data_IF_906516983846
#
_entry.id   IF_906516983846
#
_cell.length_a   1.000
_cell.length_b   1.000
_cell.length_c   1.000
_cell.angle_alpha   90.00
_cell.angle_beta   90.00
_cell.angle_gamma   90.00
#
_symmetry.space_group_name_H-M   'P 1'
#
loop_
_entity.id
_entity.type
_entity.pdbx_description
1 polymer ?
#
# COMPACT_ATOMS: atom_id res chain seq x y z
N UNK A 1 39.41 -22.08 58.08
CA UNK A 1 39.11 -20.35 58.41
C UNK A 1 37.53 -20.54 58.00
N UNK A 2 36.76 -19.67 59.00
CA UNK A 2 35.31 -19.87 58.86
C UNK A 2 34.19 -19.61 58.24
N UNK A 3 33.29 -20.52 58.06
CA UNK A 3 31.65 -19.95 57.65
C UNK A 3 31.12 -19.10 57.12
N UNK A 4 29.95 -19.13 56.06
CA UNK A 4 28.84 -18.71 56.10
C UNK A 4 27.77 -20.13 55.83
N UNK A 5 27.13 -20.19 56.60
CA UNK A 5 26.04 -21.25 56.29
C UNK A 5 24.82 -19.90 56.55
N UNK A 6 23.65 -20.00 55.36
CA UNK A 6 22.78 -19.28 55.83
C UNK A 6 21.59 -20.15 55.93
N UNK A 7 20.44 -19.88 56.80
CA UNK A 7 19.59 -21.02 57.37
C UNK A 7 18.47 -20.60 56.40
N UNK A 8 17.59 -21.82 56.20
CA UNK A 8 15.85 -21.22 55.60
C UNK A 8 15.19 -20.88 56.69
N UNK A 9 14.07 -19.92 56.62
CA UNK A 9 12.69 -19.48 57.48
C UNK A 9 11.97 -19.74 56.66
N UNK A 10 11.04 -20.80 56.52
CA UNK A 10 9.44 -20.37 56.29
C UNK A 10 8.38 -19.75 57.95
N UNK A 11 7.79 -18.89 57.31
CA UNK A 11 6.87 -18.36 58.07
C UNK A 11 5.51 -18.53 57.43
N UNK A 12 4.66 -19.26 58.09
CA UNK A 12 2.93 -19.20 58.17
C UNK A 12 2.53 -17.92 59.15
N UNK A 13 1.85 -17.25 58.30
CA UNK A 13 0.73 -16.65 59.34
C UNK A 13 -0.50 -16.77 59.01
N UNK A 14 -1.42 -17.27 59.22
CA UNK A 14 -3.27 -17.50 58.90
C UNK A 14 -3.59 -16.05 59.30
N UNK A 15 -4.99 -16.09 59.60
CA UNK A 15 -5.95 -15.15 59.91
C UNK A 15 -6.16 -13.86 58.56
N UNK A 16 -7.59 -13.42 58.57
CA UNK A 16 -8.90 -13.74 59.02
C UNK A 16 -10.02 -13.29 57.96
N UNK A 17 -11.60 -13.77 58.02
CA UNK A 17 -12.89 -13.11 57.53
C UNK A 17 -12.83 -12.13 57.97
N UNK A 18 -14.23 -10.60 57.99
CA UNK A 18 -14.92 -11.39 57.47
C UNK A 18 -15.54 -9.59 57.09
N UNK A 19 -16.14 -9.03 56.33
CA UNK A 19 -17.53 -8.40 55.92
C UNK A 19 -17.79 -8.99 54.94
N UNK A 20 -19.64 -8.93 55.29
CA UNK A 20 -20.67 -8.94 54.16
C UNK A 20 -21.38 -7.73 54.60
N UNK A 21 -22.13 -7.65 52.82
CA UNK A 21 -22.53 -6.47 52.42
C UNK A 21 -23.65 -6.66 51.56
N UNK A 22 -25.03 -7.70 52.00
CA UNK A 22 -26.09 -7.57 51.45
C UNK A 22 -27.00 -7.89 50.10
N UNK A 23 -27.36 -9.27 49.82
CA UNK A 23 -27.62 -9.30 49.07
C UNK A 23 -29.96 -8.95 49.16
N UNK A 24 -30.22 -8.50 47.93
CA UNK A 24 -31.58 -8.78 47.48
C UNK A 24 -31.87 -8.08 46.16
N UNK A 25 -32.04 -9.39 45.16
CA UNK A 25 -32.97 -10.41 45.03
C UNK A 25 -34.49 -10.52 44.33
N UNK A 26 -34.47 -10.13 42.74
CA UNK A 26 -35.86 -10.45 42.31
C UNK A 26 -35.30 -11.06 40.87
N UNK A 27 -35.47 -12.73 40.94
CA UNK A 27 -36.24 -13.59 40.01
C UNK A 27 -36.38 -12.95 38.76
N UNK A 28 -36.39 -13.37 37.45
CA UNK A 28 -36.71 -15.12 36.73
C UNK A 28 -35.90 -15.08 35.88
N UNK A 29 -35.43 -16.46 35.57
CA UNK A 29 -35.31 -17.24 34.34
C UNK A 29 -34.11 -17.01 33.17
N UNK A 30 -33.37 -17.33 32.46
CA UNK A 30 -32.70 -18.40 31.57
C UNK A 30 -33.33 -18.30 30.57
N UNK A 31 -32.44 -18.00 29.38
CA UNK A 31 -31.90 -18.46 28.30
C UNK A 31 -31.02 -18.11 27.22
N UNK A 32 -30.28 -19.07 26.83
CA UNK A 32 -29.06 -18.39 25.78
C UNK A 32 -29.05 -17.93 24.85
N UNK A 33 -29.52 -16.62 24.40
CA UNK A 33 -29.70 -16.45 22.79
C UNK A 33 -28.43 -15.74 22.23
N UNK A 34 -27.53 -15.37 21.63
CA UNK A 34 -26.94 -15.25 20.36
C UNK A 34 -27.12 -13.44 20.94
N UNK A 35 -25.73 -12.86 21.02
CA UNK A 35 -25.52 -11.32 21.05
C UNK A 35 -25.31 -11.62 19.04
N UNK A 36 -26.28 -11.25 18.65
CA UNK A 36 -26.52 -10.46 17.05
C UNK A 36 -25.41 -9.68 17.05
N UNK A 37 -24.09 -10.11 15.75
CA UNK A 37 -23.41 -9.37 15.65
C UNK A 37 -24.36 -8.26 14.84
N UNK A 38 -24.30 -6.77 15.39
CA UNK A 38 -25.17 -5.94 14.82
C UNK A 38 -23.78 -5.55 13.11
N UNK A 39 -24.25 -6.15 11.98
CA UNK A 39 -23.61 -5.63 10.88
C UNK A 39 -23.52 -4.14 10.46
N UNK A 40 -23.60 -3.54 11.44
CA UNK A 40 -23.13 -1.76 10.51
C UNK A 40 -22.53 -1.45 9.49
N UNK A 41 -23.33 -1.40 8.43
CA UNK A 41 -22.90 -0.83 7.19
C UNK A 41 -22.63 0.37 7.17
N UNK A 42 -22.43 1.37 8.09
CA UNK A 42 -22.02 2.50 8.47
C UNK A 42 -21.08 2.26 9.39
N UNK A 43 -19.72 3.82 9.04
CA UNK A 43 -18.86 3.51 9.47
C UNK A 43 -19.02 4.65 11.13
N UNK A 44 -18.30 4.02 12.25
CA UNK A 44 -18.72 4.92 13.38
C UNK A 44 -18.49 6.02 13.15
N UNK A 45 -18.55 6.88 14.40
CA UNK A 45 -17.91 8.81 14.49
C UNK A 45 -17.23 8.72 14.74
N UNK A 46 -16.37 7.93 15.39
CA UNK A 46 -14.65 7.31 15.96
C UNK A 46 -14.00 6.44 15.22
N UNK A 47 -12.83 6.68 15.08
CA UNK A 47 -12.37 5.46 14.63
C UNK A 47 -11.84 4.56 15.48
N UNK A 48 -12.06 3.14 15.76
CA UNK A 48 -12.03 1.95 16.67
C UNK A 48 -10.58 1.90 16.73
N UNK A 49 -9.85 1.80 15.61
CA UNK A 49 -8.60 1.91 15.30
C UNK A 49 -7.32 3.00 15.50
N UNK A 50 -6.01 2.91 16.30
CA UNK A 50 -5.27 3.67 16.71
C UNK A 50 -4.00 3.82 15.56
N UNK A 51 -4.12 4.96 14.68
CA UNK A 51 -3.33 5.56 13.69
C UNK A 51 -2.05 5.44 14.10
N UNK A 52 -0.93 4.40 13.63
CA UNK A 52 0.41 4.63 13.88
C UNK A 52 1.21 5.67 13.11
N UNK A 53 2.13 6.39 13.42
CA UNK A 53 3.16 7.31 12.92
C UNK A 53 3.73 6.67 11.65
N UNK A 54 4.62 5.26 12.14
CA UNK A 54 4.69 4.33 10.65
C UNK A 54 4.37 4.19 9.44
N UNK A 55 2.50 4.30 9.69
CA UNK A 55 1.58 4.24 8.66
C UNK A 55 0.77 5.57 8.28
N UNK A 56 1.37 6.43 8.39
CA UNK A 56 1.48 7.55 8.08
C UNK A 56 2.10 8.18 6.82
N UNK A 57 2.00 8.78 5.71
CA UNK A 57 2.33 9.15 4.65
C UNK A 57 2.04 10.87 4.42
N UNK A 58 3.24 11.59 3.69
CA UNK A 58 3.02 12.55 3.24
C UNK A 58 2.37 12.78 1.71
N UNK A 59 1.14 13.49 1.62
CA UNK A 59 0.85 13.64 0.13
C UNK A 59 0.32 15.03 -0.16
N UNK A 60 0.83 15.85 -1.69
CA UNK A 60 0.61 17.04 -1.39
C UNK A 60 -0.89 17.07 -2.21
N UNK A 61 -1.88 17.91 -1.50
CA UNK A 61 -2.37 18.63 -2.67
C UNK A 61 -2.97 19.72 -2.96
N UNK A 62 -3.59 19.85 -4.11
CA UNK A 62 -4.00 21.05 -4.91
C UNK A 62 -5.50 21.38 -5.53
N UNK A 63 -5.48 21.87 -6.34
CA UNK A 63 -6.64 22.02 -6.83
C UNK A 63 -6.91 20.65 -7.83
N UNK A 64 -5.98 20.11 -8.74
CA UNK A 64 -5.85 18.76 -9.32
C UNK A 64 -5.93 17.74 -8.28
N UNK A 65 -7.11 16.81 -9.01
CA UNK A 65 -7.38 15.78 -8.26
C UNK A 65 -6.39 14.79 -8.52
N UNK A 66 -5.74 14.32 -7.28
CA UNK A 66 -5.16 13.14 -6.95
C UNK A 66 -5.51 11.93 -6.52
N UNK A 67 -5.13 11.09 -7.47
CA UNK A 67 -5.68 9.26 -6.80
C UNK A 67 -4.54 8.70 -6.23
N UNK A 68 -4.59 8.45 -4.84
CA UNK A 68 -4.09 7.52 -4.24
C UNK A 68 -4.52 5.83 -4.18
N UNK A 69 -3.65 5.28 -4.12
CA UNK A 69 -3.99 3.86 -4.33
C UNK A 69 -3.66 3.11 -3.30
N UNK A 70 -4.39 2.11 -1.95
CA UNK A 70 -3.44 1.53 -1.20
C UNK A 70 -4.85 0.24 -0.60
N UNK A 71 -4.55 -0.50 0.44
CA UNK A 71 -4.71 -1.62 1.06
C UNK A 71 -5.32 -0.74 2.59
N UNK A 72 -6.74 -0.37 2.87
CA UNK A 72 -7.24 -0.46 3.78
C UNK A 72 -7.69 -2.13 4.98
N UNK A 73 -7.40 -2.04 6.01
CA UNK A 73 -8.31 -3.13 6.51
C UNK A 73 -8.63 -2.53 7.98
N UNK A 74 -9.91 -3.33 8.35
CA UNK A 74 -10.92 -3.24 9.47
C UNK A 74 -9.79 -3.14 10.94
N UNK A 75 -8.99 -3.62 10.82
CA UNK A 75 -7.47 -3.91 11.89
C UNK A 75 -6.52 -3.21 12.04
N UNK A 76 -6.47 -2.51 10.71
CA UNK A 76 -4.98 -1.65 10.65
C UNK A 76 -5.19 -0.35 10.16
N UNK A 77 -5.22 0.57 10.92
CA UNK A 77 -5.70 2.22 9.94
C UNK A 77 -4.03 2.79 9.36
N UNK A 78 -4.29 3.69 8.23
CA UNK A 78 -3.75 3.74 7.22
C UNK A 78 -3.93 5.57 7.35
N UNK A 79 -2.69 6.11 6.89
CA UNK A 79 -2.54 7.60 7.36
C UNK A 79 -2.14 8.24 6.57
N UNK A 80 -2.72 9.48 5.68
CA UNK A 80 -2.61 10.24 4.64
C UNK A 80 -2.17 11.99 5.47
N UNK A 81 -1.16 12.71 5.38
CA UNK A 81 -1.22 14.03 5.68
C UNK A 81 -0.61 15.06 4.61
N UNK A 82 -1.48 16.25 4.61
CA UNK A 82 -1.06 17.21 3.81
C UNK A 82 -1.37 18.83 4.69
N UNK A 83 -0.93 19.68 3.45
CA UNK A 83 -0.68 20.86 4.01
C UNK A 83 -2.10 21.90 3.15
N UNK A 84 -2.92 22.53 4.31
CA UNK A 84 -3.74 23.60 3.54
C UNK A 84 -4.39 24.85 4.13
N UNK A 85 -4.98 25.36 4.28
CA UNK A 85 -5.45 26.64 4.32
C UNK A 85 -6.66 26.52 4.78
N UNK A 86 -7.17 27.78 5.49
CA UNK A 86 -8.27 28.08 5.86
C UNK A 86 -9.19 28.19 4.84
N UNK A 87 -10.44 28.01 5.03
CA UNK A 87 -11.42 27.73 3.69
C UNK A 87 -10.95 27.08 2.48
N UNK A 88 -10.26 26.10 2.24
CA UNK A 88 -9.96 25.07 1.33
C UNK A 88 -11.03 23.88 1.56
N UNK A 89 -11.23 23.54 0.18
CA UNK A 89 -12.60 22.50 0.35
C UNK A 89 -11.82 21.11 -0.12
N UNK A 90 -11.48 20.28 0.44
CA UNK A 90 -10.84 19.11 0.69
C UNK A 90 -12.50 18.61 0.23
N UNK A 91 -12.28 17.77 -0.72
CA UNK A 91 -13.22 17.00 -1.62
C UNK A 91 -12.34 15.84 -1.97
N UNK A 92 -12.75 14.28 -1.55
CA UNK A 92 -12.47 13.23 -2.21
C UNK A 92 -13.41 12.31 -2.28
N UNK A 93 -13.17 10.80 -3.31
CA UNK A 93 -14.22 10.63 -3.74
C UNK A 93 -13.84 8.89 -3.72
N UNK A 94 -14.46 7.52 -3.54
CA UNK A 94 -14.08 6.39 -3.42
C UNK A 94 -15.27 5.46 -4.18
N UNK A 95 -14.69 4.58 -5.20
CA UNK A 95 -15.94 3.59 -4.92
C UNK A 95 -15.54 2.23 -4.35
N UNK A 96 -14.78 2.30 -3.17
CA UNK A 96 -15.11 1.12 -1.72
C UNK A 96 -15.70 1.92 -0.73
N UNK A 97 -16.46 0.50 0.19
CA UNK A 97 -16.97 0.78 1.75
C UNK A 97 -15.77 1.25 2.26
N UNK A 98 -14.93 2.31 2.44
CA UNK A 98 -13.95 2.48 3.58
C UNK A 98 -14.76 3.88 4.71
N UNK A 99 -14.21 4.03 5.91
CA UNK A 99 -13.77 4.65 6.68
C UNK A 99 -13.30 5.68 7.07
N UNK A 100 -13.16 6.59 6.38
CA UNK A 100 -12.39 8.22 6.30
C UNK A 100 -12.80 9.32 7.22
N UNK A 101 -11.56 9.38 8.28
CA UNK A 101 -11.63 10.69 9.41
C UNK A 101 -10.79 11.74 9.01
N UNK A 102 -11.15 13.45 8.82
CA UNK A 102 -10.11 13.51 8.90
C UNK A 102 -9.95 14.71 9.95
N UNK A 103 -8.51 14.39 10.20
CA UNK A 103 -8.24 15.45 11.83
C UNK A 103 -7.67 16.70 11.15
N UNK A 104 -8.07 17.96 11.80
CA UNK A 104 -7.49 19.22 12.35
C UNK A 104 -6.32 19.08 12.67
N UNK A 105 -5.21 20.36 12.23
CA UNK A 105 -4.14 20.84 12.86
C UNK A 105 -3.91 20.28 14.48
N UNK A 106 -4.87 20.43 14.93
CA UNK A 106 -5.65 20.26 15.99
C UNK A 106 -6.03 18.89 17.13
N UNK A 107 -5.83 17.92 16.15
CA UNK A 107 -6.24 16.47 16.21
C UNK A 107 -7.62 16.32 16.74
N UNK A 108 -9.01 17.38 15.87
CA UNK A 108 -10.30 17.19 15.93
C UNK A 108 -10.81 16.32 14.58
N UNK A 109 -11.62 15.37 14.62
CA UNK A 109 -12.13 15.40 13.41
C UNK A 109 -13.20 16.57 12.87
N UNK A 110 -13.23 16.19 11.69
CA UNK A 110 -14.09 17.35 10.92
C UNK A 110 -15.03 16.69 10.23
N UNK A 111 -16.00 17.03 9.98
CA UNK A 111 -17.27 16.32 9.27
C UNK A 111 -18.00 17.12 8.16
N UNK A 112 -16.86 18.13 7.62
CA UNK A 112 -17.14 18.67 6.18
C UNK A 112 -15.95 18.93 5.44
N UNK A 113 -16.74 19.65 4.03
CA UNK A 113 -15.62 19.83 3.18
C UNK A 113 -14.55 21.05 3.22
N UNK A 114 -15.04 22.04 3.93
CA UNK A 114 -14.77 23.00 4.44
C UNK A 114 -13.34 23.21 4.97
N UNK A 115 -12.40 23.40 5.02
CA UNK A 115 -11.30 23.46 6.12
C UNK A 115 -10.67 23.95 7.24
N UNK A 116 -11.10 24.57 8.41
CA UNK A 116 -11.52 25.32 9.02
C UNK A 116 -9.95 25.76 9.61
N UNK A 117 -9.34 25.77 9.48
CA UNK A 117 -7.81 25.89 9.76
C UNK A 117 -6.73 26.00 8.70
N UNK A 118 -5.70 26.92 9.21
CA UNK A 118 -4.56 26.46 8.07
C UNK A 118 -3.44 25.41 8.97
N UNK A 119 -2.90 24.71 8.20
CA UNK A 119 -1.70 24.14 8.59
C UNK A 119 -1.85 22.08 8.49
N UNK A 120 -1.13 21.35 8.78
CA UNK A 120 -1.32 19.91 8.39
C UNK A 120 -2.23 19.43 8.92
N UNK A 121 -2.84 18.72 7.59
CA UNK A 121 -4.35 17.48 8.32
C UNK A 121 -4.32 16.39 8.11
N UNK A 122 -4.83 15.09 9.23
CA UNK A 122 -4.33 13.78 8.49
C UNK A 122 -5.51 13.29 8.38
N UNK A 123 -5.58 12.19 7.48
CA UNK A 123 -6.89 11.53 6.83
C UNK A 123 -6.31 10.12 7.51
N UNK A 124 -7.51 9.81 8.42
CA UNK A 124 -7.22 8.33 8.75
C UNK A 124 -8.24 7.46 7.67
N UNK A 125 -7.93 6.20 7.31
CA UNK A 125 -8.56 5.68 6.51
C UNK A 125 -8.35 4.07 6.65
N UNK A 126 -9.74 3.39 7.17
CA UNK A 126 -10.04 1.86 7.34
C UNK A 126 -11.20 1.15 6.55
N UNK A 127 -10.88 -0.10 6.56
CA UNK A 127 -11.84 -0.69 5.14
C UNK A 127 -13.00 -0.92 7.22
N UNK A 128 -14.25 -0.76 6.57
CA UNK A 128 -15.56 -1.36 7.19
C UNK A 128 -15.06 -2.87 8.08
N UNK A 129 -14.53 -3.71 7.03
CA UNK A 129 -14.68 -5.22 7.09
C UNK A 129 -13.61 -5.63 6.11
N UNK A 130 -12.95 -6.45 7.13
CA UNK A 130 -11.64 -7.28 5.85
C UNK A 130 -11.12 -6.61 5.76
N UNK A 131 -10.21 -7.03 4.61
CA UNK A 131 -8.80 -6.04 4.13
C UNK A 131 -9.24 -5.65 2.49
N UNK A 132 -9.43 -4.54 2.05
CA UNK A 132 -9.92 -4.33 0.64
C UNK A 132 -8.80 -3.20 0.00
N UNK A 133 -8.55 -3.18 -0.99
CA UNK A 133 -8.17 -2.43 -1.98
C UNK A 133 -8.53 -1.21 -2.36
N UNK A 134 -8.32 0.06 -2.29
CA UNK A 134 -9.20 1.06 -2.87
C UNK A 134 -8.39 1.94 -3.68
N UNK A 135 -8.83 2.69 -4.60
CA UNK A 135 -8.74 4.12 -5.05
C UNK A 135 -9.66 5.23 -4.62
N UNK A 136 -8.71 6.11 -4.24
CA UNK A 136 -9.31 7.64 -3.22
C UNK A 136 -8.51 8.77 -4.05
N UNK A 137 -9.81 9.60 -4.99
CA UNK A 137 -9.35 10.68 -5.99
C UNK A 137 -9.75 12.05 -4.88
N UNK A 138 -8.98 13.06 -4.65
CA UNK A 138 -8.92 13.77 -3.36
C UNK A 138 -8.12 15.41 -4.62
N UNK A 139 -9.22 16.09 -3.79
CA UNK A 139 -8.43 17.73 -4.22
C UNK A 139 -9.04 18.89 -3.45
N UNK A 140 -8.02 19.86 -3.51
CA UNK A 140 -8.35 20.84 -2.96
C UNK A 140 -9.05 21.82 -3.78
N UNK A 141 -10.36 21.87 -4.27
CA UNK A 141 -10.84 21.97 -5.19
C UNK A 141 -12.21 21.40 -5.77
N UNK A 142 -12.90 21.25 -6.58
CA UNK A 142 -13.68 20.55 -7.30
C UNK A 142 -12.79 19.18 -7.75
N UNK A 143 -13.41 17.90 -7.81
CA UNK A 143 -12.64 16.62 -8.18
C UNK A 143 -12.91 16.79 -9.96
N UNK A 144 -11.95 16.77 -10.88
CA UNK A 144 -12.16 17.29 -12.08
C UNK A 144 -12.45 15.68 -12.47
N UNK A 145 -13.57 15.61 -13.31
CA UNK A 145 -13.84 14.83 -14.48
C UNK A 145 -13.12 14.61 -15.41
N UNK A 146 -12.11 13.73 -15.71
CA UNK A 146 -11.37 14.26 -17.35
C UNK A 146 -12.18 13.38 -17.76
N UNK A 147 -13.08 14.18 -18.93
CA UNK A 147 -14.11 14.25 -20.20
C UNK A 147 -12.80 14.68 -21.23
N UNK A 148 -12.90 13.54 -22.18
CA UNK A 148 -11.54 13.43 -23.04
C UNK A 148 -11.96 14.51 -23.88
N UNK A 149 -11.04 15.00 -24.64
CA UNK A 149 -11.11 16.41 -25.53
C UNK A 149 -11.79 16.46 -26.73
N UNK A 150 -12.45 17.36 -26.57
CA UNK A 150 -13.82 17.22 -27.75
C UNK A 150 -12.95 17.03 -29.06
N UNK A 151 -13.36 16.38 -30.21
CA UNK A 151 -12.98 15.87 -30.94
C UNK A 151 -13.70 16.96 -32.22
N UNK A 152 -12.62 17.98 -32.57
CA UNK A 152 -13.06 19.05 -33.59
C UNK A 152 -13.02 18.36 -34.51
N UNK A 153 -14.29 18.61 -35.60
CA UNK A 153 -14.16 18.15 -37.21
C UNK A 153 -13.38 18.89 -38.05
N UNK A 154 -12.37 18.31 -38.31
CA UNK A 154 -11.52 19.26 -39.55
C UNK A 154 -12.65 19.07 -40.81
N UNK A 155 -12.91 20.42 -41.52
CA UNK A 155 -13.17 20.57 -42.11
C UNK A 155 -11.82 21.08 -43.09
N UNK A 156 -11.54 20.59 -43.99
CA UNK A 156 -10.72 20.37 -45.15
C UNK A 156 -11.26 21.34 -46.15
N UNK A 157 -11.01 22.78 -46.56
CA UNK A 157 -11.12 22.94 -48.22
C UNK A 157 -10.04 24.37 -47.90
N UNK A 158 -9.54 23.81 -48.97
CA UNK A 158 -8.43 24.96 -49.91
C UNK A 158 -8.82 25.37 -50.91
N UNK A 159 -8.53 26.69 -51.23
CA UNK A 159 -6.96 27.20 -51.72
C UNK A 159 -6.93 28.86 -51.88
N UNK A 160 -5.95 29.04 -51.58
CA UNK A 160 -4.66 29.70 -52.50
C UNK A 160 -4.88 30.98 -52.42
N UNK A 161 -4.29 32.16 -51.77
CA UNK A 161 -3.32 33.02 -52.11
C UNK A 161 -2.02 33.74 -51.76
N UNK A 162 -0.77 34.09 -52.48
CA UNK A 162 0.39 34.09 -52.34
C UNK A 162 0.62 35.96 -52.06
N UNK A 163 1.39 36.15 -50.87
CA UNK A 163 2.01 37.66 -50.76
C UNK A 163 2.81 37.43 -49.76
N UNK A 164 4.43 37.26 -50.08
CA UNK A 164 5.43 38.10 -49.18
C UNK A 164 5.07 39.23 -48.76
N UNK A 165 6.22 38.94 -47.33
CA UNK A 165 7.00 40.73 -46.92
C UNK A 165 7.54 40.14 -45.84
N UNK A 166 8.65 40.23 -45.67
CA UNK A 166 9.83 40.02 -44.79
C UNK A 166 10.35 40.92 -43.88
N UNK A 167 10.30 40.27 -42.47
CA UNK A 167 11.60 40.90 -41.74
C UNK A 167 11.86 40.21 -40.75
N UNK A 168 13.37 39.94 -40.55
CA UNK A 168 13.96 39.06 -39.58
C UNK A 168 13.44 39.24 -37.98
N UNK A 169 13.79 38.25 -36.87
CA UNK A 169 14.70 38.44 -35.79
C UNK A 169 14.49 37.61 -35.07
N UNK A 170 15.87 37.27 -34.14
CA UNK A 170 16.28 36.30 -33.73
C UNK A 170 16.07 35.14 -32.45
N UNK A 171 15.66 33.99 -32.06
CA UNK A 171 15.85 33.54 -31.33
C UNK A 171 14.76 33.42 -29.91
N UNK A 172 14.48 32.03 -30.25
CA UNK A 172 14.52 30.84 -28.65
C UNK A 172 14.24 29.85 -29.52
N UNK A 173 15.11 28.88 -28.82
CA UNK A 173 14.94 27.32 -29.38
C UNK A 173 14.53 27.23 -27.31
N UNK A 174 13.23 27.14 -27.58
CA UNK A 174 12.48 26.42 -26.47
C UNK A 174 13.03 25.56 -26.84
N UNK A 175 13.10 24.57 -26.37
CA UNK A 175 13.81 23.12 -26.23
C UNK A 175 12.31 22.46 -25.23
N UNK A 176 11.38 21.75 -26.18
CA UNK A 176 10.02 21.46 -25.52
C UNK A 176 10.61 20.16 -24.41
N UNK A 177 10.01 20.71 -23.54
CA UNK A 177 10.27 19.52 -22.50
C UNK A 177 9.10 18.67 -22.51
N UNK A 178 10.33 17.53 -22.53
CA UNK A 178 9.57 16.62 -22.83
C UNK A 178 8.05 15.88 -22.04
N UNK A 179 7.03 16.05 -22.58
CA UNK A 179 5.67 15.66 -21.97
C UNK A 179 6.05 14.05 -21.54
N UNK A 180 6.68 14.00 -20.19
CA UNK A 180 6.40 12.31 -19.19
C UNK A 180 5.25 11.58 -19.91
N UNK A 181 5.00 10.88 -21.04
CA UNK A 181 3.69 10.19 -21.33
C UNK A 181 2.77 9.29 -20.07
N UNK A 182 2.47 9.75 -19.72
CA UNK A 182 1.49 8.90 -18.75
C UNK A 182 1.67 7.26 -19.02
N UNK A 183 1.81 6.57 -18.90
CA UNK A 183 1.85 4.78 -19.49
C UNK A 183 0.16 4.41 -18.38
N UNK A 184 -0.21 3.44 -19.46
CA UNK A 184 -1.42 2.63 -19.18
C UNK A 184 -1.32 1.92 -18.13
N UNK A 185 -0.22 2.04 -17.48
CA UNK A 185 -0.70 0.98 -16.19
C UNK A 185 -0.91 1.39 -14.81
N UNK A 186 -2.00 0.89 -14.31
CA UNK A 186 -2.37 1.14 -12.82
C UNK A 186 -1.55 1.20 -12.17
N UNK A 187 -1.87 1.23 -10.96
CA UNK A 187 -1.05 0.72 -9.24
C UNK A 187 -2.01 -0.72 -9.56
N UNK A 188 -2.78 -0.90 -9.19
CA UNK A 188 -3.97 -2.26 -9.34
C UNK A 188 -3.44 -3.32 -10.02
N UNK A 189 -3.25 -3.05 -11.70
CA UNK A 189 -2.49 -3.89 -12.16
C UNK A 189 -0.64 -4.20 -12.09
N UNK A 190 0.12 -2.95 -11.47
CA UNK A 190 1.06 -3.37 -11.20
C UNK A 190 1.48 -4.63 -9.83
N UNK A 191 0.44 -3.85 -8.69
CA UNK A 191 0.38 -4.72 -7.27
C UNK A 191 -0.35 -6.12 -7.65
N UNK A 192 -0.90 -6.41 -8.73
CA UNK A 192 -1.29 -7.66 -9.24
C UNK A 192 -0.21 -8.55 -9.99
N UNK A 193 0.36 -7.71 -10.73
CA UNK A 193 1.73 -8.14 -11.09
C UNK A 193 3.10 -8.60 -10.35
N UNK A 194 3.46 -8.15 -9.38
CA UNK A 194 4.09 -7.96 -7.78
C UNK A 194 3.37 -9.55 -7.42
N UNK A 195 2.32 -9.30 -7.05
CA UNK A 195 1.16 -10.07 -6.11
C UNK A 195 1.81 -11.76 -7.01
N UNK A 196 1.45 -11.60 -8.40
CA UNK A 196 1.68 -12.73 -8.68
C UNK A 196 3.13 -13.37 -8.93
N UNK A 197 3.84 -12.36 -8.63
CA UNK A 197 5.53 -12.64 -8.66
C UNK A 197 5.84 -13.27 -7.46
N UNK A 198 5.07 -12.74 -5.93
CA UNK A 198 5.36 -13.76 -5.08
C UNK A 198 4.57 -15.34 -4.81
N UNK A 199 3.48 -15.38 -5.49
CA UNK A 199 2.78 -16.25 -5.44
C UNK A 199 3.34 -16.98 -6.01
N UNK A 200 4.20 -17.32 -7.26
CA UNK A 200 4.84 -17.70 -8.10
C UNK A 200 6.08 -18.60 -7.40
N UNK A 201 6.87 -17.62 -6.79
CA UNK A 201 8.28 -17.80 -5.95
C UNK A 201 8.23 -19.41 -5.70
N UNK A 202 7.40 -19.77 -5.31
CA UNK A 202 7.76 -21.47 -4.94
C UNK A 202 7.77 -22.37 -5.24
N UNK A 203 7.13 -22.14 -6.62
CA UNK A 203 7.35 -22.83 -7.79
C UNK A 203 8.68 -22.61 -9.16
N UNK A 204 9.08 -21.22 -8.83
CA UNK A 204 9.96 -21.34 -9.61
C UNK A 204 11.40 -21.38 -9.12
N UNK A 205 11.75 -20.87 -7.44
CA UNK A 205 13.18 -21.11 -6.83
C UNK A 205 12.94 -22.61 -6.05
N UNK A 206 11.76 -23.75 -6.53
CA UNK A 206 12.57 -24.96 -6.13
C UNK A 206 12.19 -25.85 -6.56
N UNK A 207 12.13 -27.00 -6.81
CA UNK A 207 12.01 -28.19 -8.43
C UNK A 207 10.57 -28.50 -8.48
N UNK A 208 10.18 -28.32 -9.86
CA UNK A 208 11.36 -28.42 -10.76
C UNK A 208 11.59 -27.31 -11.37
N UNK A 209 11.69 -26.16 -10.78
CA UNK A 209 12.12 -24.82 -11.22
C UNK A 209 11.09 -24.26 -12.44
N UNK A 210 10.02 -23.66 -12.40
CA UNK A 210 9.41 -23.21 -13.77
C UNK A 210 10.00 -22.02 -14.40
N UNK A 211 10.38 -22.08 -15.11
CA UNK A 211 11.13 -20.94 -16.37
C UNK A 211 9.86 -20.49 -17.42
N UNK A 212 8.88 -21.52 -17.23
CA UNK A 212 8.35 -20.78 -18.04
C UNK A 212 7.02 -19.99 -17.35
N UNK A 213 6.84 -19.99 -16.13
CA UNK A 213 6.08 -18.69 -15.14
C UNK A 213 7.11 -17.85 -15.26
N UNK A 214 8.40 -17.78 -15.00
CA UNK A 214 9.09 -16.22 -14.99
C UNK A 214 9.02 -15.71 -16.56
N UNK A 215 9.16 -16.34 -17.50
CA UNK A 215 9.08 -15.88 -18.62
C UNK A 215 7.99 -15.14 -18.87
N UNK A 216 6.81 -15.54 -18.38
CA UNK A 216 5.36 -14.86 -18.23
C UNK A 216 5.45 -13.94 -17.59
N UNK A 217 6.04 -14.08 -16.27
CA UNK A 217 5.71 -12.67 -14.98
C UNK A 217 6.56 -11.20 -15.21
N UNK A 218 8.20 -12.35 -16.31
CA UNK A 218 9.35 -10.91 -15.76
C UNK A 218 9.92 -10.87 -17.09
N UNK A 219 10.80 -9.68 -17.16
CA UNK A 219 11.59 -9.66 -19.01
C UNK A 219 12.65 -8.82 -18.56
N UNK A 220 13.36 -9.27 -19.54
CA UNK A 220 14.94 -8.38 -19.08
C UNK A 220 15.88 -8.70 -17.98
N UNK A 221 16.37 -7.65 -16.80
CA UNK A 221 17.09 -7.78 -15.95
C UNK A 221 16.56 -8.87 -14.93
N UNK A 222 15.01 -8.45 -14.64
CA UNK A 222 14.56 -9.18 -13.68
C UNK A 222 14.37 -10.98 -14.46
N UNK A 223 14.46 -11.39 -15.20
CA UNK A 223 14.25 -12.28 -16.09
C UNK A 223 15.72 -13.17 -15.64
N UNK A 224 17.02 -12.16 -16.13
CA UNK A 224 18.23 -12.82 -16.20
C UNK A 224 18.47 -12.75 -14.95
N UNK A 225 18.46 -11.93 -13.74
CA UNK A 225 18.97 -12.30 -12.30
C UNK A 225 18.24 -13.17 -12.10
N UNK A 226 17.15 -13.58 -12.27
CA UNK A 226 16.10 -15.13 -11.51
C UNK A 226 16.93 -16.30 -12.29
N UNK A 227 16.65 -16.20 -13.79
CA UNK A 227 17.53 -17.25 -14.49
C UNK A 227 18.99 -17.68 -14.08
N UNK A 228 19.67 -16.98 -13.18
CA UNK A 228 21.11 -16.97 -13.01
C UNK A 228 20.73 -17.73 -11.20
N UNK A 229 19.75 -16.90 -10.47
CA UNK A 229 19.50 -17.79 -9.57
C UNK A 229 19.29 -18.97 -9.32
N UNK A 230 18.21 -19.69 -10.47
CA UNK A 230 17.89 -20.51 -10.78
C UNK A 230 18.73 -21.77 -11.40
N UNK A 231 19.56 -21.26 -12.15
CA UNK A 231 20.90 -22.19 -12.60
C UNK A 231 21.88 -22.52 -11.23
N UNK A 232 22.14 -21.48 -10.23
CA UNK A 232 23.29 -21.69 -9.18
C UNK A 232 22.16 -22.64 -8.40
N UNK A 233 21.08 -22.49 -8.48
CA UNK A 233 19.94 -23.72 -7.47
C UNK A 233 19.92 -25.25 -7.73
N UNK A 234 20.14 -25.27 -9.34
CA UNK A 234 20.12 -26.42 -9.71
C UNK A 234 21.92 -27.47 -9.25
N UNK A 235 22.49 -26.23 -9.72
CA UNK A 235 23.84 -26.56 -9.99
C UNK A 235 24.29 -27.23 -8.56
N UNK A 236 24.13 -26.74 -7.43
CA UNK A 236 24.14 -27.02 -6.35
C UNK A 236 23.26 -27.76 -5.13
N UNK A 237 22.24 -28.49 -5.90
CA UNK A 237 21.16 -29.43 -5.76
C UNK A 237 20.26 -28.75 -4.28
N UNK A 238 20.37 -27.32 -4.55
CA UNK A 238 19.51 -26.01 -3.68
C UNK A 238 18.54 -26.24 -3.86
N UNK A 239 17.64 -25.73 -2.96
CA UNK A 239 16.24 -24.66 -3.41
C UNK A 239 15.55 -24.24 -2.28
N UNK A 240 14.72 -23.13 -2.06
CA UNK A 240 13.86 -22.77 -1.35
C UNK A 240 12.81 -23.25 -1.10
N UNK A 241 11.83 -23.29 0.25
CA UNK A 241 10.43 -23.39 0.70
C UNK A 241 9.74 -21.68 0.58
N UNK A 242 8.92 -21.38 0.72
CA UNK A 242 8.37 -20.13 0.97
C UNK A 242 6.91 -20.42 2.68
N UNK A 243 7.12 -20.62 3.55
CA UNK A 243 6.18 -20.48 4.12
C UNK A 243 5.37 -18.98 4.56
N UNK A 244 5.72 -17.90 4.29
CA UNK A 244 5.11 -16.93 3.88
C UNK A 244 5.83 -16.08 3.05
N UNK A 245 4.80 -15.49 2.18
CA UNK A 245 5.70 -14.35 0.82
C UNK A 245 4.59 -13.43 0.30
N UNK A 246 4.22 -12.31 1.28
CA UNK A 246 2.94 -11.44 0.89
C UNK A 246 3.35 -10.27 0.66
N UNK A 247 2.78 -9.12 0.11
CA UNK A 247 3.05 -7.95 -0.19
C UNK A 247 2.01 -7.28 1.32
N UNK A 248 2.33 -6.66 2.37
CA UNK A 248 1.79 -6.00 3.15
C UNK A 248 1.46 -4.76 3.08
N UNK A 249 2.14 -3.72 2.11
CA UNK A 249 2.20 -2.54 1.84
C UNK A 249 2.21 -2.10 0.60
N UNK A 250 1.77 -1.09 -0.42
CA UNK A 250 2.22 -0.76 -1.59
C UNK A 250 2.34 0.69 -0.02
N UNK A 251 3.77 1.52 -0.65
CA UNK A 251 4.71 2.49 -0.42
C UNK A 251 4.39 3.61 -1.04
N UNK A 252 4.47 3.47 -2.70
CA UNK A 252 4.56 4.46 -3.54
C UNK A 252 4.01 3.53 -4.93
N UNK A 253 3.98 4.27 -6.00
CA UNK A 253 3.29 3.94 -7.49
C UNK A 253 3.48 5.20 -8.01
N UNK A 254 4.02 5.31 -9.35
CA UNK A 254 4.38 5.99 -10.23
C UNK A 254 3.67 5.12 -12.01
N UNK A 255 3.13 6.18 -12.18
CA UNK A 255 3.03 5.57 -14.04
C UNK A 255 3.16 6.52 -15.04
N UNK A 256 4.18 7.46 -14.57
CA UNK A 256 4.79 8.53 -15.38
C UNK A 256 6.09 8.26 -16.01
N UNK A 257 6.36 8.46 -17.08
CA UNK A 257 7.55 8.60 -18.04
C UNK A 257 7.83 7.24 -18.08
N UNK A 258 9.92 6.71 -18.95
CA UNK A 258 9.26 5.40 -19.40
C UNK A 258 9.41 4.55 -18.54
N UNK A 259 9.61 4.06 -17.00
CA UNK A 259 9.76 3.16 -15.96
C UNK A 259 9.10 3.44 -14.93
N UNK A 260 8.07 3.11 -15.08
CA UNK A 260 6.61 3.36 -14.46
C UNK A 260 7.28 1.62 -13.39
N UNK A 261 6.45 2.61 -11.97
CA UNK A 261 6.83 1.44 -10.77
C UNK A 261 6.24 1.47 -9.64
N UNK A 262 6.69 0.67 -8.75
CA UNK A 262 5.74 0.06 -7.53
C UNK A 262 6.97 -0.03 -6.68
N UNK A 263 6.49 0.89 -5.06
CA UNK A 263 7.26 0.38 -4.25
C UNK A 263 6.64 -0.24 -2.98
N UNK A 264 6.53 -1.39 -2.68
CA UNK A 264 5.92 -2.14 -1.76
C UNK A 264 6.80 -2.77 -0.10
N UNK A 265 6.03 -3.06 0.25
CA UNK A 265 6.51 -4.03 1.92
C UNK A 265 6.58 -5.34 1.60
N UNK A 266 6.88 -6.05 1.89
CA UNK A 266 7.03 -7.61 1.86
C UNK A 266 7.44 -7.75 3.25
N UNK A 267 6.59 -8.93 3.60
CA UNK A 267 7.11 -10.36 4.30
C UNK A 267 7.27 -11.70 3.87
N UNK A 268 8.52 -12.02 4.12
CA UNK A 268 8.93 -13.40 3.57
C UNK A 268 9.46 -14.10 4.78
N UNK A 269 9.15 -15.26 4.98
CA UNK A 269 9.59 -16.64 5.73
C UNK A 269 9.94 -17.71 4.44
N UNK A 270 11.07 -17.98 4.29
CA UNK A 270 11.50 -18.33 3.62
C UNK A 270 12.82 -19.38 4.36
N UNK A 271 13.07 -20.89 3.43
CA UNK A 271 14.50 -21.70 4.09
C UNK A 271 14.78 -22.19 2.75
N UNK A 272 16.12 -22.07 2.88
CA UNK A 272 17.24 -22.16 1.58
C UNK A 272 17.87 -24.48 2.00
N UNK A 273 17.72 -25.10 1.75
CA UNK A 273 17.90 -25.90 1.86
C UNK A 273 18.80 -26.56 1.06
N UNK A 274 19.52 -27.44 1.24
CA UNK A 274 20.52 -27.91 0.40
C UNK A 274 21.04 -29.44 1.01
N UNK A 275 22.29 -30.23 0.45
CA UNK A 275 22.69 -31.34 1.36
C UNK A 275 22.96 -31.73 2.42
N UNK A 276 23.39 -30.81 3.44
CA UNK A 276 23.28 -30.51 4.90
C UNK A 276 22.35 -30.26 5.58
N UNK A 277 21.24 -29.97 4.93
CA UNK A 277 20.01 -29.87 5.21
C UNK A 277 19.73 -27.77 5.43
N UNK A 278 19.05 -27.43 6.38
CA UNK A 278 18.71 -26.04 5.97
C UNK A 278 19.78 -24.75 6.22
N UNK A 279 20.38 -24.06 5.52
CA UNK A 279 20.97 -23.29 5.76
C UNK A 279 20.21 -21.99 5.92
N UNK A 280 20.54 -21.94 7.59
CA UNK A 280 20.10 -21.07 8.56
C UNK A 280 20.77 -19.35 8.43
N UNK A 281 21.99 -19.47 7.45
CA UNK A 281 22.08 -17.93 7.36
C UNK A 281 21.06 -17.15 6.01
N UNK A 282 21.00 -18.20 5.42
CA UNK A 282 20.25 -17.86 4.19
C UNK A 282 18.66 -18.08 4.27
N UNK A 283 18.36 -18.45 5.63
CA UNK A 283 17.00 -18.76 6.11
C UNK A 283 16.27 -17.70 6.97
N UNK A 284 14.96 -17.43 7.35
CA UNK A 284 14.28 -16.82 8.13
C UNK A 284 13.24 -16.27 7.52
N UNK A 285 12.69 -15.18 8.80
CA UNK A 285 11.83 -14.52 8.26
C UNK A 285 12.69 -12.93 8.22
N UNK A 286 11.67 -12.35 6.91
CA UNK A 286 11.99 -10.82 6.59
C UNK A 286 10.95 -10.02 6.33
N UNK A 287 11.19 -9.11 6.43
CA UNK A 287 10.48 -7.77 6.12
C UNK A 287 11.39 -6.83 5.59
N UNK A 288 10.82 -6.39 4.05
CA UNK A 288 11.92 -5.82 2.94
C UNK A 288 10.90 -5.11 2.51
N UNK A 289 11.50 -3.84 1.81
CA UNK A 289 11.27 -2.65 0.84
C UNK A 289 11.56 -3.09 0.14
N UNK A 290 10.94 -2.87 -1.54
CA UNK A 290 11.17 -3.68 -2.59
C UNK A 290 10.55 -2.17 -3.88
N UNK A 291 11.42 -1.76 -4.76
CA UNK A 291 11.36 -0.79 -5.77
C UNK A 291 11.26 -2.08 -6.80
N UNK A 292 9.97 -2.40 -7.35
CA UNK A 292 9.90 -3.11 -8.79
C UNK A 292 10.02 -1.58 -10.42
N UNK A 293 10.43 -2.33 -11.36
CA UNK A 293 10.36 -0.93 -12.49
C UNK A 293 9.16 -2.27 -13.05
N UNK A 294 8.50 -1.71 -14.15
CA UNK A 294 7.48 -2.46 -15.30
C UNK A 294 7.77 -1.97 -16.84
N UNK A 295 7.70 -2.87 -17.51
CA UNK A 295 8.11 -2.75 -19.09
C UNK A 295 6.92 -3.18 -19.22
N UNK A 296 6.29 -3.09 -21.03
CA UNK A 296 5.30 -3.74 -21.76
C UNK A 296 6.35 -4.14 -23.07
N UNK A 297 6.11 -5.53 -23.49
CA UNK A 297 6.52 -6.71 -24.17
C UNK A 297 5.10 -7.06 -25.00
N UNK A 298 5.21 -7.17 -25.85
CA UNK A 298 4.13 -7.38 -26.71
C UNK A 298 2.80 -7.15 -26.16
N UNK A 299 2.44 -5.82 -25.92
CA UNK A 299 1.31 -5.88 -25.22
C UNK A 299 1.17 -6.01 -23.92
N UNK A 300 1.55 -6.70 -23.25
CA UNK A 300 1.61 -7.06 -21.39
C UNK A 300 2.67 -6.58 -20.99
N UNK A 301 1.89 -6.15 -19.53
CA UNK A 301 3.07 -5.54 -18.60
C UNK A 301 3.91 -6.65 -17.90
N UNK A 302 5.17 -6.85 -17.88
CA UNK A 302 5.91 -7.38 -17.00
C UNK A 302 6.89 -7.07 -16.11
N UNK A 303 7.34 -7.57 -15.64
CA UNK A 303 8.54 -7.10 -14.39
C UNK A 303 9.96 -7.07 -14.79
N UNK A 304 9.96 -5.92 -14.78
CA UNK A 304 11.46 -5.33 -15.84
C UNK A 304 13.01 -5.87 -14.74
N UNK A 305 12.91 -4.71 -13.38
CA UNK A 305 13.40 -5.19 -13.05
C UNK A 305 13.48 -4.64 -11.48
N UNK A 306 14.15 -5.23 -10.29
CA UNK A 306 13.83 -5.10 -8.69
C UNK A 306 15.06 -4.66 -8.15
N UNK A 307 14.82 -3.40 -6.97
CA UNK A 307 15.15 -2.98 -6.20
C UNK A 307 15.28 -3.06 -4.65
N UNK A 308 16.11 -3.55 -3.79
CA UNK A 308 15.55 -3.17 -2.28
C UNK A 308 16.16 -2.11 -1.79
N UNK A 309 14.86 -1.19 -1.33
CA UNK A 309 14.89 0.07 -0.67
C UNK A 309 15.30 -0.05 0.86
#
# INVERSE_FOLDING_TARGET
>A
MFKKTIFYVTLLTIYGCDSLGSLSSSVISNSPTSSTANTSSECPEQPKVTLKANDVKEITLNEQTVTISAQASANKAIGYTFIANSGDKLNYQTNENLCIWVYSPDNQIITGSTLPKEGKYTMQITALQGSKTFDLDMSLGELQVSTPPPVTPTNNDTPEDTSSDNSNNSNTINTNITTSSVNDLSQEEALSLVARWYEAKPRIFAPPFDRSLLGQLSTGKMYQDVNGSIEWLQKYNRYYTYNRSEITNVIDFSNYGSNPYIKVRVVEELYLHGEKGIDRKASGRYQLNYIYFFTKENGDWKLYSKAKI
#
